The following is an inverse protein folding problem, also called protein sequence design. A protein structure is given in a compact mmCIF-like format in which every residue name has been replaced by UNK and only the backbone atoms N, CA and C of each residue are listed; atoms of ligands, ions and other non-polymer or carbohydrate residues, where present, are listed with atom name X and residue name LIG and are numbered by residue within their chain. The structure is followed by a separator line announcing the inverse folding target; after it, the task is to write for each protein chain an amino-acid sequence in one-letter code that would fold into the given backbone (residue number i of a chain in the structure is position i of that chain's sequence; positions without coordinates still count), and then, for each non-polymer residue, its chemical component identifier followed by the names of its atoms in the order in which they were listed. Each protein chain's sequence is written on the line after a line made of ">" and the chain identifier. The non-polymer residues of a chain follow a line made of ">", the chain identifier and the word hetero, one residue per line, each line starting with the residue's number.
data_IF_069270492297
#
_entry.id   IF_069270492297
#
_cell.length_a   1.000
_cell.length_b   1.000
_cell.length_c   1.000
_cell.angle_alpha   90.00
_cell.angle_beta   90.00
_cell.angle_gamma   90.00
#
_symmetry.space_group_name_H-M   'P 1'
#
loop_
_entity.id
_entity.type
_entity.pdbx_description
1 polymer ?
#
# COMPACT_ATOMS: atom_id res chain seq x y z
N UNK A 1 -4.67 9.58 22.66
CA UNK A 1 -4.57 7.80 22.37
C UNK A 1 -3.79 7.35 23.42
N UNK A 2 -4.09 6.38 24.43
CA UNK A 2 -2.96 5.61 24.93
C UNK A 2 -1.67 5.52 24.11
N UNK A 3 -0.62 5.94 24.71
CA UNK A 3 0.91 5.35 24.59
C UNK A 3 1.26 3.95 23.70
N UNK A 4 0.57 3.80 22.44
CA UNK A 4 1.01 2.21 22.19
C UNK A 4 2.40 1.73 22.41
N UNK A 5 2.88 0.59 22.84
CA UNK A 5 4.12 0.01 22.78
C UNK A 5 4.40 -0.06 21.46
N UNK A 6 5.52 0.24 20.55
CA UNK A 6 6.54 -0.07 19.45
C UNK A 6 6.53 -1.56 19.32
N UNK A 7 5.89 -1.70 18.05
CA UNK A 7 5.72 -3.02 17.37
C UNK A 7 7.14 -2.67 16.32
N UNK A 8 7.86 -3.85 15.85
CA UNK A 8 8.37 -4.25 14.72
C UNK A 8 7.65 -5.29 13.84
N UNK A 9 7.62 -4.93 12.39
CA UNK A 9 6.55 -5.96 11.49
C UNK A 9 7.29 -6.79 10.62
N UNK A 10 7.22 -7.78 10.55
CA UNK A 10 7.38 -8.12 8.95
C UNK A 10 6.38 -9.00 8.16
N UNK A 11 6.23 -8.95 6.88
CA UNK A 11 5.04 -9.31 5.49
C UNK A 11 5.64 -10.57 5.06
N UNK A 12 5.64 -11.65 4.97
CA UNK A 12 6.13 -12.59 4.28
C UNK A 12 4.80 -13.76 3.48
N UNK A 13 5.39 -14.50 2.78
CA UNK A 13 4.29 -15.12 1.45
C UNK A 13 4.97 -15.36 0.70
N UNK A 14 4.33 -16.19 -0.48
CA UNK A 14 4.46 -16.15 -2.05
C UNK A 14 4.53 -14.83 -2.82
N UNK A 15 5.26 -14.89 -3.47
CA UNK A 15 5.09 -14.08 -4.77
C UNK A 15 3.87 -12.73 -5.15
N UNK A 16 3.30 -13.87 -5.17
CA UNK A 16 1.19 -13.76 -5.83
C UNK A 16 0.42 -13.30 -4.78
N UNK A 17 0.99 -13.34 -3.48
CA UNK A 17 0.61 -12.95 -1.99
C UNK A 17 0.08 -11.68 -1.70
N UNK A 18 0.34 -10.66 -2.75
CA UNK A 18 -0.52 -9.08 -2.93
C UNK A 18 0.07 -8.74 -1.63
N UNK A 19 1.39 -9.43 -0.86
CA UNK A 19 2.18 -8.28 0.29
C UNK A 19 1.79 -6.79 0.51
N UNK A 20 2.87 -6.04 -0.79
CA UNK A 20 2.92 -4.90 -0.79
C UNK A 20 1.30 -4.51 -1.19
N UNK A 21 0.39 -4.93 -1.72
CA UNK A 21 -0.55 -4.27 -1.98
C UNK A 21 -1.18 -3.97 -0.85
N UNK A 22 -1.54 -5.07 0.01
CA UNK A 22 -1.95 -5.41 1.23
C UNK A 22 -1.39 -4.21 2.38
N UNK A 23 0.12 -4.32 2.25
CA UNK A 23 0.73 -2.83 3.14
C UNK A 23 0.51 -1.89 2.75
N UNK A 24 0.19 -1.24 1.59
CA UNK A 24 -0.31 -0.07 1.09
C UNK A 24 -1.17 0.18 1.21
N UNK A 25 -2.38 -0.65 1.17
CA UNK A 25 -3.74 -0.20 1.93
C UNK A 25 -3.89 0.34 3.34
N UNK A 26 -2.78 -1.20 3.84
CA UNK A 26 -3.05 -0.78 5.69
C UNK A 26 -2.85 0.68 5.93
N UNK A 27 -1.51 1.17 5.05
CA UNK A 27 -0.84 2.51 5.29
C UNK A 27 -1.94 3.72 4.88
N UNK A 28 -2.66 3.41 4.08
CA UNK A 28 -3.66 4.18 3.71
C UNK A 28 -4.88 4.33 4.71
N UNK A 29 -5.77 3.50 4.82
CA UNK A 29 -6.44 3.18 6.17
C UNK A 29 -5.58 3.66 7.63
N UNK A 30 -4.46 3.72 7.75
CA UNK A 30 -4.59 4.46 8.51
C UNK A 30 -3.72 5.82 8.87
N UNK A 31 -4.16 6.14 7.70
CA UNK A 31 -3.99 7.97 7.41
C UNK A 31 -1.93 8.61 6.97
N UNK A 32 -1.42 7.43 7.06
CA UNK A 32 0.06 7.46 6.82
C UNK A 32 0.52 8.02 5.06
N UNK A 33 -0.30 7.41 4.65
CA UNK A 33 -0.52 7.73 3.06
C UNK A 33 -2.09 8.54 2.21
N UNK A 34 -2.16 9.42 1.91
CA UNK A 34 -3.17 10.51 1.61
C UNK A 34 -3.82 9.68 0.38
N UNK A 35 -5.35 9.75 0.27
CA UNK A 35 -5.85 9.52 -0.62
C UNK A 35 -5.39 9.66 -2.17
N UNK A 36 -4.93 10.59 -2.04
CA UNK A 36 -4.64 11.45 -3.29
C UNK A 36 -3.56 11.04 -4.17
N UNK A 37 -3.00 10.26 -2.98
CA UNK A 37 -1.60 9.74 -3.43
C UNK A 37 -1.97 8.58 -4.34
N UNK A 38 -2.85 8.06 -3.35
CA UNK A 38 -3.23 6.57 -3.99
C UNK A 38 -4.29 6.64 -5.33
N UNK A 39 -4.95 7.56 -5.40
CA UNK A 39 -5.45 8.16 -6.78
C UNK A 39 -4.27 8.53 -8.08
N UNK A 40 -3.65 9.21 -7.25
CA UNK A 40 -2.11 9.58 -8.38
C UNK A 40 -1.42 8.30 -8.94
N UNK A 41 -0.80 7.57 -8.33
CA UNK A 41 -0.73 5.94 -7.81
C UNK A 41 -1.68 5.14 -9.41
N UNK A 42 -2.90 4.89 -8.77
CA UNK A 42 -4.17 4.39 -9.72
C UNK A 42 -3.94 4.91 -11.68
N UNK A 43 -3.86 6.45 -11.63
CA UNK A 43 -4.16 6.94 -12.72
C UNK A 43 -2.56 6.58 -13.46
N UNK A 44 -1.68 6.34 -12.77
CA UNK A 44 -0.15 6.08 -13.62
C UNK A 44 -0.02 4.16 -13.44
N UNK A 45 -0.77 3.90 -12.94
CA UNK A 45 -0.47 2.16 -13.14
C UNK A 45 -1.56 2.24 -14.28
N UNK A 46 -2.85 2.40 -14.78
CA UNK A 46 -3.58 2.49 -15.76
C UNK A 46 -2.71 2.70 -17.07
N UNK A 47 -1.63 3.74 -17.12
CA UNK A 47 -0.93 4.02 -18.12
C UNK A 47 -0.18 2.93 -18.53
N UNK A 48 0.46 2.68 -17.19
CA UNK A 48 1.40 1.81 -18.09
C UNK A 48 1.20 0.33 -17.43
N UNK A 49 -0.34 -0.23 -17.66
CA UNK A 49 -1.05 -1.11 -17.98
C UNK A 49 -1.19 -2.61 -17.20
N UNK A 50 -0.69 -1.76 -15.84
CA UNK A 50 -0.51 -2.87 -14.81
C UNK A 50 -1.99 -2.61 -13.51
N UNK A 51 -2.84 -1.74 -14.20
CA UNK A 51 -4.20 -2.00 -13.69
C UNK A 51 -4.61 -1.31 -12.89
N UNK A 52 -5.63 -0.97 -12.04
CA UNK A 52 -5.94 0.31 -10.91
C UNK A 52 -5.31 -0.91 -9.36
N UNK A 53 -5.96 -2.17 -9.62
CA UNK A 53 -4.95 -2.34 -8.22
C UNK A 53 -3.73 -2.77 -7.76
N UNK A 54 -2.80 -2.51 -8.67
CA UNK A 54 -1.21 -1.82 -8.72
C UNK A 54 -0.86 -0.66 -7.61
N UNK A 55 -2.02 0.22 -7.53
CA UNK A 55 -1.90 1.45 -6.72
C UNK A 55 -1.39 1.37 -5.50
N UNK A 56 -1.72 0.13 -4.95
CA UNK A 56 -1.50 0.25 -3.30
C UNK A 56 0.00 -0.48 -3.25
N UNK A 57 0.49 -1.51 -4.23
CA UNK A 57 1.84 -2.08 -4.27
C UNK A 57 2.87 -0.56 -4.22
N UNK A 58 2.87 0.22 -5.43
CA UNK A 58 3.82 1.42 -5.41
C UNK A 58 3.86 2.62 -4.15
N UNK A 59 3.22 2.06 -3.35
CA UNK A 59 3.52 3.06 -1.58
C UNK A 59 4.47 2.54 -1.61
N UNK A 60 5.12 1.02 -1.25
CA UNK A 60 6.13 0.13 -0.67
C UNK A 60 7.27 -0.41 -2.28
N UNK A 61 6.87 0.75 -3.09
CA UNK A 61 7.67 0.64 -4.20
C UNK A 61 8.92 1.74 -4.23
#
# INVERSE_FOLDING_TARGET
>A
MADKPHLNMIVTGHIDNGKSTTMGHFLMDLGVVDERTIAAHGAESEKTGKGDTFKYAWVMD
#
